data_IF_599468532142
#
_entry.id   IF_599468532142
#
_cell.length_a   1.000
_cell.length_b   1.000
_cell.length_c   1.000
_cell.angle_alpha   90.00
_cell.angle_beta   90.00
_cell.angle_gamma   90.00
#
_symmetry.space_group_name_H-M   'P 1'
#
loop_
_entity.id
_entity.type
_entity.pdbx_description
1 polymer ?
#
# COMPACT_ATOMS: atom_id res chain seq x y z
N UNK A 1 -54.94 9.17 2.10
CA UNK A 1 -55.31 8.17 2.66
C UNK A 1 -54.52 7.58 3.39
N UNK A 2 -54.03 7.61 4.58
CA UNK A 2 -53.89 6.72 5.58
C UNK A 2 -52.04 6.38 5.64
N UNK A 3 -51.02 6.98 5.78
CA UNK A 3 -49.98 6.58 6.61
C UNK A 3 -50.69 6.16 7.84
N UNK A 4 -49.64 5.63 9.34
CA UNK A 4 -48.65 4.58 9.33
C UNK A 4 -48.25 3.63 10.51
N UNK A 5 -47.47 3.10 10.75
CA UNK A 5 -47.16 2.47 11.84
C UNK A 5 -45.61 2.59 12.36
N UNK A 6 -45.34 3.26 13.15
CA UNK A 6 -45.19 3.74 14.98
C UNK A 6 -44.53 2.46 14.89
N UNK A 7 -43.44 2.83 16.03
CA UNK A 7 -43.11 3.39 17.14
C UNK A 7 -41.19 3.58 17.47
N UNK A 8 -40.93 4.64 18.11
CA UNK A 8 -40.55 5.19 18.88
C UNK A 8 -38.78 4.79 19.42
N UNK A 9 -38.03 5.02 19.54
CA UNK A 9 -37.41 5.25 21.10
C UNK A 9 -35.81 6.34 20.67
N UNK A 10 -36.06 7.58 21.28
CA UNK A 10 -36.11 8.43 22.63
C UNK A 10 -34.55 8.71 22.56
N UNK A 11 -34.44 9.98 23.04
CA UNK A 11 -33.40 11.02 22.85
C UNK A 11 -32.99 11.02 24.88
N UNK A 12 -31.49 11.63 25.10
CA UNK A 12 -31.24 10.91 26.62
C UNK A 12 -31.41 12.26 27.45
N UNK A 13 -31.03 12.49 28.66
CA UNK A 13 -29.53 12.86 28.87
C UNK A 13 -29.02 12.53 29.78
N UNK A 14 -27.67 13.48 30.39
CA UNK A 14 -26.73 13.53 32.08
C UNK A 14 -25.67 12.17 31.94
N UNK A 15 -24.35 13.63 32.04
CA UNK A 15 -24.01 14.26 33.44
C UNK A 15 -23.10 13.42 34.30
N UNK A 16 -21.70 13.00 34.06
CA UNK A 16 -20.53 13.09 35.08
C UNK A 16 -19.08 13.35 34.30
N UNK A 17 -18.39 13.89 34.51
CA UNK A 17 -18.38 15.43 35.51
C UNK A 17 -16.89 14.44 36.48
N UNK A 18 -15.55 14.69 36.17
CA UNK A 18 -14.49 15.42 37.24
C UNK A 18 -13.20 14.72 36.38
N UNK A 19 -12.16 15.77 37.16
CA UNK A 19 -11.38 15.95 37.64
C UNK A 19 -9.63 15.16 36.41
N UNK A 20 -8.88 16.00 35.64
CA UNK A 20 -7.48 16.45 35.99
C UNK A 20 -7.25 17.49 36.34
N UNK A 21 -6.82 17.94 37.08
CA UNK A 21 -5.45 18.63 37.79
C UNK A 21 -4.72 19.59 36.86
N UNK A 22 -4.57 20.30 37.17
CA UNK A 22 -3.68 21.67 37.25
C UNK A 22 -2.00 21.11 37.55
N UNK A 23 -1.08 21.06 37.24
CA UNK A 23 0.45 20.89 37.68
C UNK A 23 1.33 22.06 36.70
N UNK A 24 1.36 23.32 37.38
CA UNK A 24 3.26 23.84 36.76
C UNK A 24 3.85 24.14 35.69
N UNK A 25 3.66 25.30 35.61
CA UNK A 25 4.88 26.08 34.53
C UNK A 25 6.91 26.18 34.90
N UNK A 26 7.15 25.46 34.34
CA UNK A 26 8.31 26.35 34.45
C UNK A 26 8.89 27.13 33.53
N UNK A 27 8.71 28.43 33.60
CA UNK A 27 9.59 29.25 32.81
C UNK A 27 11.22 29.48 32.56
N UNK A 28 11.55 29.07 31.28
CA UNK A 28 12.86 29.93 30.89
C UNK A 28 13.17 30.30 29.39
N UNK A 29 12.95 31.40 29.50
CA UNK A 29 13.42 32.73 28.65
C UNK A 29 15.23 32.14 28.44
N UNK A 30 15.54 31.60 27.17
CA UNK A 30 16.63 32.12 27.00
C UNK A 30 16.67 32.08 25.38
N UNK A 31 16.73 33.83 24.56
CA UNK A 31 16.45 33.98 23.70
C UNK A 31 18.35 33.31 22.52
N UNK A 32 18.43 33.01 21.81
CA UNK A 32 19.40 33.39 20.54
C UNK A 32 18.83 33.03 19.23
N UNK A 33 18.99 33.99 18.54
CA UNK A 33 18.97 34.31 17.20
C UNK A 33 19.65 33.23 16.39
N UNK A 34 18.58 33.34 15.22
CA UNK A 34 18.88 32.62 13.88
C UNK A 34 20.05 32.72 13.32
N UNK A 35 20.80 31.89 12.55
CA UNK A 35 21.46 31.84 11.86
C UNK A 35 20.92 30.78 10.57
N UNK A 36 20.28 30.98 9.64
CA UNK A 36 20.08 30.29 8.19
C UNK A 36 21.42 29.99 7.92
N UNK A 37 22.24 29.15 7.63
CA UNK A 37 23.34 28.39 7.20
C UNK A 37 22.19 27.33 6.23
N UNK A 38 21.68 27.28 4.57
CA UNK A 38 21.81 26.19 3.26
C UNK A 38 22.94 25.54 3.38
N UNK A 39 23.47 24.41 3.64
CA UNK A 39 24.39 23.61 3.63
C UNK A 39 24.24 22.14 3.18
N UNK A 40 24.21 21.99 1.74
CA UNK A 40 24.73 20.80 1.45
C UNK A 40 23.42 19.90 1.75
N UNK A 41 22.75 19.84 1.00
CA UNK A 41 22.23 17.86 1.09
C UNK A 41 22.69 17.32 -0.31
N UNK A 42 23.87 16.58 0.43
CA UNK A 42 24.62 15.93 -0.20
C UNK A 42 25.47 14.98 0.58
N UNK A 43 24.93 14.49 1.59
CA UNK A 43 25.39 13.69 2.70
C UNK A 43 24.89 12.29 2.60
N UNK A 44 25.43 11.40 1.82
CA UNK A 44 25.78 10.06 1.78
C UNK A 44 24.35 9.10 2.33
N UNK A 45 24.25 8.40 1.19
CA UNK A 45 23.76 6.86 1.42
C UNK A 45 24.45 6.11 2.20
N UNK A 46 24.63 6.44 3.32
CA UNK A 46 25.45 5.18 3.93
C UNK A 46 24.56 4.01 4.21
N UNK A 47 24.59 3.62 3.83
CA UNK A 47 24.36 1.83 3.92
C UNK A 47 24.26 1.44 5.44
N UNK A 48 23.20 1.72 6.08
CA UNK A 48 22.71 1.06 7.14
C UNK A 48 21.72 0.14 7.49
N UNK A 49 22.74 -0.91 7.86
CA UNK A 49 22.10 -1.90 7.95
C UNK A 49 21.73 -2.47 9.21
N UNK A 50 20.62 -1.87 9.88
CA UNK A 50 20.20 -1.86 10.90
C UNK A 50 19.07 -3.08 11.05
N UNK A 51 19.67 -4.22 11.60
CA UNK A 51 19.37 -5.25 12.29
C UNK A 51 17.79 -4.79 13.38
N UNK A 52 17.25 -4.88 13.33
CA UNK A 52 15.87 -5.47 13.91
C UNK A 52 15.77 -7.19 14.21
N UNK A 53 16.70 -7.67 15.17
CA UNK A 53 16.38 -8.76 15.64
C UNK A 53 14.68 -9.88 15.40
N UNK A 54 14.17 -9.62 14.17
CA UNK A 54 13.25 -11.24 14.35
C UNK A 54 13.55 -12.02 13.43
N UNK A 55 14.49 -12.81 13.63
CA UNK A 55 13.91 -14.03 12.62
C UNK A 55 14.67 -14.45 11.24
N UNK A 56 16.02 -14.87 11.15
CA UNK A 56 16.72 -14.63 9.77
C UNK A 56 15.88 -15.41 8.35
N UNK A 57 14.76 -14.60 7.81
CA UNK A 57 14.44 -15.00 6.97
C UNK A 57 15.00 -14.51 5.85
N UNK A 58 15.45 -15.59 4.89
CA UNK A 58 16.37 -15.46 3.72
C UNK A 58 15.68 -14.47 2.96
N UNK A 59 16.31 -13.22 2.63
CA UNK A 59 15.91 -11.88 1.92
C UNK A 59 16.73 -12.78 0.50
N UNK A 60 16.21 -13.28 -0.34
CA UNK A 60 16.74 -13.86 -1.60
C UNK A 60 16.67 -12.86 -2.83
N UNK A 61 15.62 -11.76 -2.42
CA UNK A 61 15.59 -11.03 -3.64
C UNK A 61 15.31 -9.81 -3.14
N UNK A 62 16.27 -8.58 -4.16
CA UNK A 62 15.84 -6.79 -3.73
C UNK A 62 15.56 -6.29 -4.99
N UNK A 63 14.40 -5.76 -4.82
CA UNK A 63 14.64 -4.90 -6.07
C UNK A 63 15.41 -3.78 -6.46
N UNK A 64 15.90 -3.47 -7.19
CA UNK A 64 17.18 -2.48 -7.77
C UNK A 64 16.76 -1.37 -7.81
N UNK A 65 15.68 -0.98 -8.32
CA UNK A 65 14.31 0.29 -8.45
C UNK A 65 13.81 0.53 -7.76
N UNK A 66 13.80 -0.27 -6.61
CA UNK A 66 13.00 0.20 -4.86
C UNK A 66 13.37 1.27 -4.51
N UNK A 67 14.67 1.91 -4.17
CA UNK A 67 14.85 3.09 -3.89
C UNK A 67 14.36 4.24 -5.19
N UNK A 68 14.34 3.91 -6.10
CA UNK A 68 14.37 5.58 -7.43
C UNK A 68 12.53 5.17 -7.50
N UNK A 69 11.55 4.59 -7.47
CA UNK A 69 10.20 4.56 -6.81
C UNK A 69 9.88 5.44 -5.88
N UNK A 70 10.97 4.89 -4.90
CA UNK A 70 10.61 5.88 -3.34
C UNK A 70 10.89 7.04 -3.71
N UNK A 71 12.19 7.75 -3.70
CA UNK A 71 11.78 8.82 -4.50
C UNK A 71 11.31 9.81 -4.97
N UNK A 72 10.79 8.62 -6.47
CA UNK A 72 9.89 9.53 -7.64
C UNK A 72 8.54 9.82 -6.78
N UNK A 73 8.23 8.49 -6.07
CA UNK A 73 6.58 9.34 -5.18
C UNK A 73 7.17 10.02 -3.59
N UNK A 74 7.80 10.43 -3.11
CA UNK A 74 8.38 11.36 -2.00
C UNK A 74 8.29 12.47 -2.99
N UNK A 75 8.60 12.76 -3.88
CA UNK A 75 8.80 13.73 -4.80
C UNK A 75 7.76 14.20 -5.44
N UNK A 76 7.31 13.36 -5.83
CA UNK A 76 5.32 13.66 -6.57
C UNK A 76 4.81 14.19 -5.48
N UNK A 77 5.02 13.28 -4.07
CA UNK A 77 3.68 14.20 -3.17
C UNK A 77 4.69 15.39 -2.49
N UNK A 78 5.83 15.33 -2.20
CA UNK A 78 6.37 16.83 -1.84
C UNK A 78 6.12 18.07 -2.45
N UNK A 79 5.71 18.07 -4.19
CA UNK A 79 5.27 18.31 -5.04
C UNK A 79 4.12 18.93 -5.29
N UNK A 80 2.92 18.12 -5.03
CA UNK A 80 1.62 18.10 -4.39
C UNK A 80 1.06 18.58 -3.32
N UNK A 81 1.98 18.11 -2.16
CA UNK A 81 1.69 18.79 -1.20
C UNK A 81 2.05 20.89 -1.20
N UNK A 82 3.03 20.70 -1.71
CA UNK A 82 3.30 22.49 -1.90
C UNK A 82 2.38 23.16 -2.73
N UNK A 83 1.95 22.43 -3.77
CA UNK A 83 1.10 22.83 -4.36
C UNK A 83 -0.39 23.26 -4.04
N UNK A 84 -0.83 22.26 -2.99
CA UNK A 84 -1.89 21.74 -1.72
C UNK A 84 -1.80 23.37 -1.29
N UNK A 85 -0.78 23.37 -0.17
CA UNK A 85 -0.24 24.37 0.39
C UNK A 85 -0.64 25.96 0.14
N UNK A 86 0.37 26.28 -1.44
CA UNK A 86 0.30 27.49 -2.13
C UNK A 86 -1.41 27.73 -2.66
N UNK A 87 -1.84 26.77 -3.03
CA UNK A 87 -3.40 26.70 -3.76
C UNK A 87 -4.23 28.46 -2.99
N UNK A 88 -4.42 27.60 -1.56
CA UNK A 88 -5.22 29.26 -0.89
C UNK A 88 -4.52 30.07 -0.78
N UNK A 89 -3.37 30.72 -1.24
CA UNK A 89 -2.83 31.64 -0.98
C UNK A 89 -3.21 32.43 -2.42
N UNK A 90 -3.42 31.97 -3.21
CA UNK A 90 -3.94 32.41 -4.32
C UNK A 90 -5.21 33.21 -4.34
N UNK A 91 -6.32 32.43 -3.43
CA UNK A 91 -8.03 33.30 -3.17
C UNK A 91 -7.46 34.53 -1.55
N UNK A 92 -6.79 34.53 -0.94
CA UNK A 92 -6.25 35.29 0.03
C UNK A 92 -5.33 36.73 -0.70
N UNK A 93 -4.54 36.45 -1.46
CA UNK A 93 -4.06 37.30 -2.21
C UNK A 93 -5.25 38.88 -2.71
N UNK A 94 -4.86 39.98 -3.15
CA UNK A 94 -6.19 40.69 -3.80
C UNK A 94 -5.34 41.23 -5.41
N UNK A 95 -5.69 40.17 -6.40
CA UNK A 95 -5.38 40.48 -7.19
C UNK A 95 -6.52 40.60 -8.33
N UNK A 96 -6.56 41.83 -9.29
CA UNK A 96 -7.95 41.80 -10.12
C UNK A 96 -7.54 41.24 -10.74
N UNK A 97 -8.31 39.37 -10.38
CA UNK A 97 -8.58 38.41 -11.55
C UNK A 97 -10.29 38.15 -10.78
N UNK A 98 -11.14 37.90 -12.08
CA UNK A 98 -12.46 37.07 -11.32
C UNK A 98 -12.00 35.83 -11.03
N UNK A 99 -13.24 35.95 -9.57
CA UNK A 99 -13.37 34.11 -9.19
C UNK A 99 -13.15 33.00 -10.09
N UNK A 100 -13.42 33.19 -10.89
CA UNK A 100 -14.03 32.41 -12.15
C UNK A 100 -12.21 31.94 -12.85
N UNK A 101 -11.24 32.80 -13.24
CA UNK A 101 -10.14 32.88 -13.05
C UNK A 101 -9.06 32.44 -11.98
N UNK A 102 -9.50 32.55 -10.93
CA UNK A 102 -8.70 32.10 -9.83
C UNK A 102 -9.13 30.74 -9.54
N UNK A 103 -10.19 29.66 -9.96
CA UNK A 103 -10.84 28.87 -9.39
C UNK A 103 -10.01 27.87 -10.99
N UNK A 104 -10.11 28.06 -12.01
CA UNK A 104 -9.50 28.12 -13.04
C UNK A 104 -7.91 27.38 -13.03
N UNK A 105 -7.24 28.40 -12.41
CA UNK A 105 -5.76 28.40 -12.19
C UNK A 105 -5.61 27.98 -11.33
N UNK A 106 -6.04 27.38 -9.98
CA UNK A 106 -5.84 26.71 -8.69
C UNK A 106 -6.36 25.00 -9.39
N UNK A 107 -6.97 24.69 -9.90
CA UNK A 107 -7.78 23.75 -10.59
C UNK A 107 -6.97 22.61 -11.59
N UNK A 108 -6.19 23.60 -12.72
CA UNK A 108 -5.31 23.45 -13.70
C UNK A 108 -4.10 22.94 -12.95
N UNK A 109 -3.37 23.36 -11.72
CA UNK A 109 -2.14 23.17 -11.36
C UNK A 109 -2.27 22.07 -10.17
N UNK A 110 -3.46 21.76 -9.21
CA UNK A 110 -3.74 21.06 -8.82
C UNK A 110 -4.05 19.82 -9.65
N UNK A 111 -5.05 19.79 -10.27
CA UNK A 111 -5.25 18.71 -11.66
C UNK A 111 -4.08 18.36 -12.49
N UNK A 112 -2.82 18.76 -12.84
CA UNK A 112 -1.90 18.37 -12.82
C UNK A 112 -0.86 17.33 -12.30
N UNK A 113 -0.69 18.32 -10.97
CA UNK A 113 -0.05 17.73 -9.39
C UNK A 113 -0.48 16.38 -9.50
N UNK A 114 -1.76 16.10 -9.55
CA UNK A 114 -2.72 14.54 -8.64
C UNK A 114 -2.81 14.11 -9.68
N UNK A 115 -3.23 14.02 -10.99
CA UNK A 115 -2.49 13.25 -12.64
C UNK A 115 -1.28 12.90 -12.45
N UNK A 116 -0.17 13.43 -12.23
CA UNK A 116 1.37 12.81 -12.47
C UNK A 116 1.25 12.17 -11.31
N UNK A 117 1.01 12.76 -10.32
CA UNK A 117 1.47 11.66 -8.64
C UNK A 117 0.06 10.09 -8.64
N UNK A 118 -1.06 10.65 -9.38
CA UNK A 118 -1.73 9.28 -10.00
C UNK A 118 -1.22 7.78 -10.40
N UNK A 119 -0.60 8.65 -11.66
CA UNK A 119 0.14 7.76 -12.80
C UNK A 119 1.72 7.40 -12.37
N UNK A 120 2.54 7.98 -11.58
CA UNK A 120 3.42 7.65 -11.01
C UNK A 120 2.72 6.52 -10.02
N UNK A 121 1.85 6.73 -9.19
CA UNK A 121 1.57 5.17 -8.26
C UNK A 121 0.91 4.07 -8.77
N UNK A 122 0.10 4.76 -9.93
CA UNK A 122 -0.06 3.36 -11.06
C UNK A 122 0.72 2.17 -11.28
N UNK A 123 1.67 2.94 -11.83
CA UNK A 123 3.00 2.39 -12.52
C UNK A 123 4.22 1.87 -11.21
N UNK A 124 3.79 2.10 -10.13
CA UNK A 124 4.82 1.50 -8.89
C UNK A 124 4.32 0.88 -8.36
N UNK A 125 2.55 0.49 -8.99
CA UNK A 125 1.39 -0.19 -7.61
C UNK A 125 2.76 -1.69 -7.10
N UNK A 126 2.56 -2.31 -8.80
CA UNK A 126 3.04 -3.77 -8.86
C UNK A 126 4.32 -4.28 -8.43
N UNK A 127 4.87 -2.85 -8.24
CA UNK A 127 6.88 -3.26 -8.20
C UNK A 127 7.33 -4.01 -6.69
N UNK A 128 7.84 -4.82 -6.70
CA UNK A 128 8.15 -5.77 -5.66
C UNK A 128 9.58 -4.94 -5.13
N UNK A 129 9.32 -4.67 -3.73
CA UNK A 129 10.73 -3.97 -3.71
C UNK A 129 11.60 -5.00 -2.68
N UNK A 130 11.38 -6.15 -2.02
CA UNK A 130 12.03 -7.11 -1.24
C UNK A 130 11.12 -8.34 -1.73
N UNK A 131 11.48 -9.68 -1.38
CA UNK A 131 11.33 -10.80 -1.39
C UNK A 131 11.85 -11.93 -0.36
N UNK A 132 11.39 -12.49 0.70
CA UNK A 132 11.75 -13.50 1.24
C UNK A 132 11.34 -14.67 1.63
N UNK A 133 11.92 -15.85 1.66
CA UNK A 133 11.05 -17.12 1.84
C UNK A 133 10.67 -16.70 3.75
N UNK A 134 9.28 -17.55 3.68
CA UNK A 134 8.45 -17.43 4.93
C UNK A 134 9.38 -18.94 5.94
N UNK A 135 9.50 -18.58 7.04
CA UNK A 135 10.53 -19.56 7.77
C UNK A 135 9.90 -21.16 8.11
N UNK A 136 10.07 -22.49 7.54
CA UNK A 136 9.22 -23.23 7.72
C UNK A 136 8.08 -23.86 6.52
N UNK A 137 8.51 -22.68 5.67
CA UNK A 137 7.12 -23.62 4.64
C UNK A 137 7.89 -23.23 2.93
N UNK A 138 7.51 -23.39 2.12
CA UNK A 138 7.68 -22.97 0.63
C UNK A 138 6.95 -21.69 0.00
N UNK A 139 6.44 -21.12 1.46
CA UNK A 139 5.78 -19.98 1.06
C UNK A 139 6.87 -18.70 1.09
N UNK A 140 6.27 -17.57 0.07
CA UNK A 140 7.13 -16.68 -0.77
C UNK A 140 6.19 -15.49 0.15
N UNK A 141 7.60 -14.56 0.68
CA UNK A 141 6.85 -13.49 1.15
C UNK A 141 7.10 -12.09 0.57
N UNK A 142 6.69 -11.56 -0.35
CA UNK A 142 6.56 -10.08 -1.24
C UNK A 142 6.38 -9.04 -0.45
N UNK A 143 7.21 -8.12 -0.48
CA UNK A 143 7.25 -6.64 0.31
C UNK A 143 6.92 -5.85 -0.86
N UNK A 144 5.76 -5.35 -0.92
CA UNK A 144 5.12 -4.26 -2.08
C UNK A 144 5.00 -2.47 -0.95
N UNK A 145 5.41 -1.41 -1.81
CA UNK A 145 4.93 -0.14 -1.47
C UNK A 145 3.49 0.33 -1.71
N UNK A 146 2.71 0.93 -1.12
CA UNK A 146 1.60 1.74 -1.33
C UNK A 146 1.88 3.09 -1.96
N UNK A 147 0.80 3.91 -2.25
CA UNK A 147 0.84 5.06 -2.76
C UNK A 147 1.67 6.16 -1.81
N UNK A 148 1.49 6.11 -0.47
CA UNK A 148 1.80 6.66 0.84
C UNK A 148 3.34 6.16 1.27
N UNK A 149 4.36 5.41 0.67
CA UNK A 149 4.69 4.90 1.02
C UNK A 149 4.74 3.61 2.17
N UNK A 150 3.79 3.04 2.04
CA UNK A 150 3.44 2.02 3.59
C UNK A 150 3.54 0.96 3.04
N UNK A 151 4.92 -0.27 3.57
CA UNK A 151 4.80 -1.58 3.21
C UNK A 151 3.63 -2.28 3.62
N UNK A 152 3.40 -3.21 2.19
CA UNK A 152 2.45 -4.17 2.52
C UNK A 152 3.15 -5.67 2.16
N UNK A 153 2.94 -6.54 2.86
CA UNK A 153 3.33 -8.32 2.78
C UNK A 153 2.30 -8.93 2.20
N UNK A 154 2.96 -9.61 1.11
CA UNK A 154 1.83 -10.31 0.85
C UNK A 154 2.37 -11.47 0.53
N UNK A 155 2.47 -12.52 1.76
CA UNK A 155 2.20 -14.16 1.71
C UNK A 155 2.04 -14.70 0.61
N UNK A 156 2.56 -15.27 0.03
CA UNK A 156 1.78 -16.35 -0.89
C UNK A 156 2.38 -17.66 -0.73
N UNK A 157 1.21 -18.68 -0.27
CA UNK A 157 1.44 -19.87 -0.14
C UNK A 157 2.41 -20.96 -0.41
N UNK A 158 1.85 -21.14 -1.97
CA UNK A 158 2.31 -21.66 -2.60
C UNK A 158 2.91 -21.21 -3.80
N UNK A 159 4.18 -20.99 -4.55
CA UNK A 159 4.69 -20.45 -5.69
C UNK A 159 4.18 -20.96 -6.69
N UNK A 160 4.01 -22.32 -6.89
CA UNK A 160 3.82 -22.85 -8.15
C UNK A 160 2.37 -21.93 -8.69
N UNK A 161 1.57 -21.21 -8.18
CA UNK A 161 0.64 -20.43 -9.05
C UNK A 161 1.17 -19.08 -9.66
N UNK A 162 2.28 -19.43 -9.23
CA UNK A 162 2.39 -17.40 -10.46
C UNK A 162 2.47 -18.33 -11.62
N UNK A 163 2.23 -17.43 -12.52
CA UNK A 163 2.45 -17.68 -13.90
C UNK A 163 2.99 -16.22 -14.80
N UNK A 164 3.52 -16.43 -15.68
CA UNK A 164 4.16 -14.79 -16.49
C UNK A 164 2.84 -14.29 -16.73
N UNK A 165 2.76 -12.78 -16.46
CA UNK A 165 1.99 -11.77 -17.48
C UNK A 165 2.05 -11.11 -18.55
N UNK A 166 1.43 -10.96 -19.08
CA UNK A 166 0.92 -10.28 -20.42
C UNK A 166 1.13 -8.52 -20.10
N UNK A 167 0.94 -8.66 -18.73
CA UNK A 167 0.43 -6.90 -18.22
C UNK A 167 1.80 -6.13 -18.20
N UNK A 168 1.44 -4.52 -18.79
CA UNK A 168 2.41 -3.50 -18.61
C UNK A 168 2.66 -3.46 -17.47
N UNK A 169 4.00 -3.34 -16.95
CA UNK A 169 4.30 -3.26 -15.23
C UNK A 169 4.29 -4.74 -14.34
N UNK A 170 4.08 -5.47 -14.76
CA UNK A 170 3.87 -6.98 -13.96
C UNK A 170 4.90 -7.99 -14.72
N UNK A 171 5.25 -8.97 -14.24
CA UNK A 171 5.84 -9.65 -15.07
C UNK A 171 5.00 -11.27 -14.16
N UNK A 172 4.57 -11.31 -13.13
CA UNK A 172 4.21 -12.40 -12.52
C UNK A 172 2.64 -11.81 -11.75
N UNK A 173 1.45 -13.08 -11.83
CA UNK A 173 0.48 -12.75 -11.51
C UNK A 173 -0.17 -14.00 -11.04
N UNK A 174 -1.09 -13.97 -9.80
CA UNK A 174 -2.00 -15.08 -9.84
C UNK A 174 -3.03 -15.29 -11.01
N UNK A 175 -2.98 -16.16 -11.41
CA UNK A 175 -4.40 -15.90 -12.51
C UNK A 175 -5.59 -16.43 -12.05
N UNK A 176 -6.63 -15.63 -12.29
CA UNK A 176 -7.89 -15.81 -11.94
C UNK A 176 -8.81 -17.12 -12.09
N UNK A 177 -8.01 -18.00 -13.18
CA UNK A 177 -8.36 -19.08 -12.94
C UNK A 177 -7.16 -20.25 -12.98
N UNK A 178 -7.28 -21.65 -12.35
CA UNK A 178 -6.37 -22.78 -12.38
C UNK A 178 -7.05 -23.94 -12.59
N UNK A 179 -6.00 -24.77 -13.22
CA UNK A 179 -6.66 -26.28 -13.46
C UNK A 179 -5.90 -26.96 -12.77
N UNK A 180 -6.64 -27.68 -12.07
CA UNK A 180 -5.78 -28.81 -10.87
C UNK A 180 -4.70 -29.69 -11.75
N UNK A 181 -3.66 -29.70 -11.05
CA UNK A 181 -2.57 -30.77 -11.83
C UNK A 181 -3.05 -31.97 -11.38
N UNK A 182 -2.99 -32.97 -11.61
CA UNK A 182 -3.73 -34.87 -11.45
C UNK A 182 -2.90 -35.22 -9.92
N UNK A 183 -1.81 -34.20 -9.59
CA UNK A 183 -0.95 -34.59 -8.61
C UNK A 183 -1.88 -34.44 -7.19
N UNK A 184 -1.88 -35.46 -6.16
CA UNK A 184 -2.37 -35.90 -5.06
C UNK A 184 -1.53 -34.74 -4.18
N UNK A 185 -1.28 -33.66 -3.95
CA UNK A 185 -1.22 -32.74 -2.90
C UNK A 185 -2.21 -32.11 -2.14
N UNK A 186 -2.82 -33.24 -1.13
CA UNK A 186 -4.12 -32.73 0.15
C UNK A 186 -5.18 -31.92 -0.69
N UNK A 187 -5.89 -33.17 -0.99
CA UNK A 187 -7.59 -33.77 -0.65
C UNK A 187 -7.92 -32.25 -1.10
N UNK A 188 -7.86 -32.11 -2.27
CA UNK A 188 -8.83 -30.72 -3.35
C UNK A 188 -10.13 -31.24 -3.39
N UNK A 189 -11.49 -31.00 -2.96
CA UNK A 189 -12.67 -31.70 -3.09
C UNK A 189 -13.25 -30.44 -3.96
N UNK A 190 -14.40 -30.77 -4.38
CA UNK A 190 -14.92 -29.52 -5.16
C UNK A 190 -15.84 -29.10 -3.92
N UNK A 191 -15.94 -27.85 -4.02
CA UNK A 191 -16.67 -26.97 -2.83
C UNK A 191 -15.57 -26.52 -1.93
N UNK A 192 -14.16 -27.16 -1.62
CA UNK A 192 -13.06 -26.40 -0.95
C UNK A 192 -12.63 -24.75 -1.22
N UNK A 193 -12.54 -24.00 -0.65
CA UNK A 193 -12.12 -22.76 -0.60
C UNK A 193 -10.25 -22.92 -0.04
N UNK A 194 -9.26 -22.79 -0.91
CA UNK A 194 -8.39 -22.47 -0.28
C UNK A 194 -7.22 -20.93 -0.53
N UNK A 195 -6.92 -20.21 1.02
CA UNK A 195 -6.24 -19.32 0.71
C UNK A 195 -5.20 -19.60 -0.15
N UNK A 196 -4.72 -18.78 -1.15
CA UNK A 196 -3.21 -18.66 -1.83
C UNK A 196 -2.17 -18.02 -1.62
N UNK A 197 -2.78 -16.40 -1.16
CA UNK A 197 -2.11 -15.26 -1.10
C UNK A 197 -3.09 -14.84 0.12
N UNK A 198 -2.13 -14.46 1.22
CA UNK A 198 -2.27 -13.40 2.24
C UNK A 198 -1.82 -12.26 2.14
N UNK A 199 -2.33 -10.78 2.05
CA UNK A 199 -1.64 -9.69 2.14
C UNK A 199 -1.83 -8.89 3.56
N UNK A 200 -1.02 -8.60 4.17
CA UNK A 200 -0.44 -8.24 5.64
C UNK A 200 -0.05 -6.70 5.55
N UNK A 201 -1.13 -5.69 6.06
CA UNK A 201 0.11 -4.25 6.33
C UNK A 201 1.36 -4.40 7.29
N UNK A 202 1.67 -3.46 7.33
CA UNK A 202 2.94 -3.29 8.39
C UNK A 202 2.74 -3.83 9.53
N UNK A 203 1.12 -3.26 10.73
CA UNK A 203 1.06 -3.55 11.52
C UNK A 203 0.68 -5.20 11.80
N UNK A 204 0.70 -5.99 10.77
CA UNK A 204 0.93 -7.63 10.87
C UNK A 204 -0.95 -7.97 10.40
N UNK A 205 -1.30 -6.86 10.72
CA UNK A 205 -3.28 -6.79 10.50
C UNK A 205 -3.02 -7.63 8.97
N UNK A 206 -4.35 -8.76 8.43
CA UNK A 206 -5.13 -8.78 7.18
C UNK A 206 -5.73 -8.01 6.49
N UNK A 207 -5.18 -7.09 5.39
CA UNK A 207 -5.87 -6.53 4.65
C UNK A 207 -6.76 -6.90 3.38
N UNK A 208 -6.19 -8.16 3.06
CA UNK A 208 -6.57 -8.61 1.47
C UNK A 208 -6.42 -10.45 1.66
N UNK A 209 -7.09 -11.41 1.22
CA UNK A 209 -7.03 -12.62 0.80
C UNK A 209 -7.35 -13.04 -0.80
N UNK A 210 -6.12 -13.40 -1.11
CA UNK A 210 -6.75 -14.22 -2.91
C UNK A 210 -7.13 -15.64 -2.37
N UNK A 211 -8.28 -16.49 -2.15
CA UNK A 211 -8.63 -17.60 -2.34
C UNK A 211 -9.20 -18.29 -3.71
N UNK A 212 -8.90 -19.39 -3.51
CA UNK A 212 -9.51 -20.36 -4.95
C UNK A 212 -10.40 -21.04 -4.34
N UNK A 213 -11.83 -20.80 -5.20
CA UNK A 213 -12.54 -21.59 -5.02
C UNK A 213 -12.74 -23.25 -6.17
N UNK A 214 -12.30 -24.35 -5.38
CA UNK A 214 -12.84 -25.29 -6.25
C UNK A 214 -14.03 -25.40 -6.79
N UNK A 215 -14.05 -26.05 -7.99
CA UNK A 215 -15.57 -26.28 -8.58
C UNK A 215 -15.15 -27.76 -9.56
N UNK A 216 -16.15 -28.65 -9.60
CA UNK A 216 -15.61 -29.62 -10.39
C UNK A 216 -16.69 -29.32 -11.60
N UNK A 217 -15.93 -29.51 -12.77
CA UNK A 217 -16.79 -29.61 -14.13
C UNK A 217 -16.10 -30.27 -15.13
N UNK A 218 -16.96 -31.42 -15.54
CA UNK A 218 -16.53 -32.15 -16.71
C UNK A 218 -15.64 -33.54 -15.88
N UNK A 219 -15.56 -33.41 -14.80
CA UNK A 219 -14.34 -34.40 -14.41
C UNK A 219 -13.09 -33.97 -14.17
N UNK A 220 -13.07 -32.57 -14.44
CA UNK A 220 -11.65 -31.70 -13.99
C UNK A 220 -12.04 -30.87 -12.74
N UNK A 221 -10.92 -30.45 -11.90
CA UNK A 221 -11.56 -29.63 -10.63
C UNK A 221 -10.53 -28.27 -11.44
N UNK A 222 -11.77 -26.99 -11.17
CA UNK A 222 -11.69 -25.72 -12.12
C UNK A 222 -11.13 -24.85 -10.39
N UNK A 223 -9.98 -24.27 -10.80
CA UNK A 223 -10.32 -23.46 -9.25
C UNK A 223 -10.69 -21.87 -9.72
N UNK A 224 -11.50 -20.95 -9.17
CA UNK A 224 -12.04 -20.28 -9.18
C UNK A 224 -11.19 -18.97 -8.32
N UNK A 225 -10.55 -17.83 -9.14
CA UNK A 225 -9.86 -17.34 -7.81
C UNK A 225 -10.62 -15.99 -7.46
N UNK A 226 -11.22 -16.03 -5.99
CA UNK A 226 -11.59 -14.81 -5.30
C UNK A 226 -10.85 -13.79 -4.68
N UNK A 227 -10.75 -12.67 -4.70
CA UNK A 227 -10.15 -11.54 -4.33
C UNK A 227 -11.18 -11.02 -3.06
N UNK A 228 -10.38 -11.15 -2.00
CA UNK A 228 -11.23 -10.28 -0.60
C UNK A 228 -10.45 -9.47 0.13
N UNK A 229 -11.45 -8.00 0.08
CA UNK A 229 -10.70 -7.03 0.47
C UNK A 229 -9.04 -6.45 -0.58
N UNK A 230 -8.06 -5.70 0.23
CA UNK A 230 -7.20 -5.52 -0.77
C UNK A 230 -6.19 -6.13 -1.13
N UNK A 231 -6.44 -7.05 -1.58
CA UNK A 231 -5.27 -8.32 -2.46
C UNK A 231 -4.89 -7.87 -3.38
N UNK A 232 -3.45 -8.53 -3.45
CA UNK A 232 -2.31 -7.83 -4.41
C UNK A 232 -2.41 -9.39 -5.32
N UNK A 233 -2.73 -8.63 -6.68
CA UNK A 233 -2.52 -10.26 -7.58
C UNK A 233 -1.31 -10.25 -8.78
N UNK A 234 -0.60 -8.74 -8.80
CA UNK A 234 0.07 -8.38 -10.22
C UNK A 234 1.02 -8.36 -9.26
N UNK A 235 2.46 -8.42 -9.65
CA UNK A 235 3.83 -8.07 -9.32
C UNK A 235 4.65 -8.39 -10.20
N UNK A 236 5.65 -6.98 -10.34
CA UNK A 236 6.91 -6.83 -10.86
C UNK A 236 8.02 -7.17 -10.17
N UNK A 237 8.88 -8.28 -10.68
CA UNK A 237 9.95 -9.06 -10.37
C UNK A 237 10.97 -9.21 -11.14
N UNK A 238 11.82 -8.98 -11.19
CA UNK A 238 13.01 -9.00 -12.44
C UNK A 238 13.78 -10.31 -12.39
N UNK A 239 13.37 -10.75 -12.93
CA UNK A 239 13.64 -12.39 -13.13
C UNK A 239 15.43 -12.86 -13.21
N UNK A 240 15.96 -11.74 -13.68
CA UNK A 240 17.61 -12.22 -13.90
C UNK A 240 17.88 -11.49 -12.74
N UNK A 241 17.72 -11.12 -11.27
CA UNK A 241 17.96 -11.45 -10.09
C UNK A 241 17.48 -12.18 -9.25
N UNK A 242 16.77 -13.40 -9.85
CA UNK A 242 16.41 -14.60 -8.87
C UNK A 242 17.30 -15.33 -8.96
N UNK A 243 18.21 -15.45 -7.86
CA UNK A 243 19.31 -16.38 -7.51
C UNK A 243 18.21 -17.42 -8.62
N UNK A 244 18.81 -18.87 -9.07
CA UNK A 244 18.56 -19.84 -9.85
C UNK A 244 18.37 -20.56 -9.06
N UNK A 245 17.27 -20.91 -7.93
CA UNK A 245 16.94 -21.47 -6.36
C UNK A 245 15.45 -21.24 -6.48
N UNK A 246 14.62 -20.97 -7.72
CA UNK A 246 13.15 -21.31 -7.87
C UNK A 246 13.03 -22.69 -8.22
#
# INVERSE_FOLDING_TARGET
MYSPCVRRLLCPPLLFGQKISCFHIPTNSARRTRCFHITSYMAQQKHDSGATVSERADIFYRGPLSTTFRNLKLFSLSSLSLASALTPFIFIIDAPLSVSARIALAVTALGTSISSTALIAWCGKPYVVSMRRAQGSDAVELTTTDVFLRERRTTVLDPRFFQTTSRPFATWELPESFTADPEPTAQRAAGSAEPVAVTRDSSGDIVGRCVIEWNAKDGQLFGLMREEGYAIRHFNVHEELLESRL
#
